data_IF_623997098247
#
_entry.id   IF_623997098247
#
_cell.length_a   1.000
_cell.length_b   1.000
_cell.length_c   1.000
_cell.angle_alpha   90.00
_cell.angle_beta   90.00
_cell.angle_gamma   90.00
#
_symmetry.space_group_name_H-M   'P 1'
#
loop_
_entity.id
_entity.type
_entity.pdbx_description
1 polymer ?
#
# COMPACT_ATOMS: atom_id res chain seq x y z
N UNK A 1 19.86 3.98 22.66
CA UNK A 1 19.62 4.49 21.33
C UNK A 1 18.56 3.01 20.38
N UNK A 2 18.59 1.99 21.37
CA UNK A 2 17.71 1.04 20.97
C UNK A 2 16.32 1.64 21.04
N UNK A 3 16.38 2.26 21.75
CA UNK A 3 14.29 3.10 22.03
C UNK A 3 14.25 3.92 21.28
N UNK A 4 15.12 5.29 20.33
CA UNK A 4 15.14 5.62 19.23
C UNK A 4 14.77 5.04 17.89
N UNK A 5 15.38 3.70 17.71
CA UNK A 5 15.34 3.13 16.46
C UNK A 5 13.65 1.96 16.97
N UNK A 6 13.72 1.53 17.78
CA UNK A 6 12.13 1.01 17.56
C UNK A 6 10.99 2.31 17.19
N UNK A 7 11.44 3.48 17.82
CA UNK A 7 10.41 4.43 18.02
C UNK A 7 10.36 4.96 16.24
N UNK A 8 11.75 5.42 15.64
CA UNK A 8 11.76 5.86 14.54
C UNK A 8 10.89 4.70 12.95
N UNK A 9 11.22 3.55 13.62
CA UNK A 9 10.33 2.33 13.24
C UNK A 9 9.23 2.18 13.35
N UNK A 10 8.61 2.46 14.18
CA UNK A 10 6.98 2.64 14.84
C UNK A 10 6.34 3.89 13.86
N UNK A 11 6.93 5.17 13.97
CA UNK A 11 6.41 6.25 13.11
C UNK A 11 6.81 6.28 11.67
N UNK A 12 7.59 5.23 10.87
CA UNK A 12 7.87 5.07 10.12
C UNK A 12 6.87 4.44 9.38
N UNK A 13 6.38 2.86 9.86
CA UNK A 13 5.04 1.78 10.10
C UNK A 13 3.67 3.09 9.48
N UNK A 14 3.22 3.95 10.33
CA UNK A 14 2.44 5.05 10.59
C UNK A 14 2.47 6.05 9.21
N UNK A 15 3.59 6.33 9.04
CA UNK A 15 3.63 7.26 7.97
C UNK A 15 3.84 6.46 6.04
N UNK A 16 4.09 5.55 6.31
CA UNK A 16 3.89 4.46 5.30
C UNK A 16 2.79 3.75 4.74
N UNK A 17 1.77 3.35 6.29
CA UNK A 17 0.11 2.96 5.73
C UNK A 17 -0.58 4.48 5.92
N UNK A 18 0.11 5.36 5.61
CA UNK A 18 -0.44 7.10 5.10
C UNK A 18 -0.52 7.04 3.67
N UNK A 19 0.90 7.11 3.36
CA UNK A 19 1.11 7.56 2.13
C UNK A 19 1.75 6.57 1.03
N UNK A 20 2.20 5.55 1.43
CA UNK A 20 2.66 3.99 0.86
C UNK A 20 3.64 4.53 -0.04
N UNK A 21 4.88 5.84 0.63
CA UNK A 21 5.68 6.04 -0.80
C UNK A 21 6.79 6.53 0.43
N UNK A 22 8.27 5.40 0.04
CA UNK A 22 9.33 4.97 1.43
C UNK A 22 9.91 6.10 1.09
N UNK A 23 10.27 6.81 -0.01
CA UNK A 23 10.78 8.15 0.09
C UNK A 23 10.79 9.42 0.79
N UNK A 24 8.90 8.97 0.59
CA UNK A 24 8.15 10.58 1.83
C UNK A 24 8.19 10.17 3.08
N UNK A 25 8.27 8.75 3.28
CA UNK A 25 7.92 8.31 4.51
C UNK A 25 9.41 8.12 5.35
N UNK A 26 10.67 8.61 4.74
CA UNK A 26 11.77 8.10 5.27
C UNK A 26 12.00 9.33 4.98
N UNK A 27 11.97 10.34 4.90
CA UNK A 27 12.30 11.71 5.04
C UNK A 27 11.45 12.31 6.31
N UNK A 28 10.20 12.25 6.22
CA UNK A 28 9.21 12.86 7.24
C UNK A 28 9.95 12.25 9.33
N UNK A 29 10.48 10.96 8.93
CA UNK A 29 11.05 10.84 9.93
C UNK A 29 12.47 11.06 10.26
N UNK A 30 13.28 11.11 9.20
CA UNK A 30 14.65 11.65 9.31
C UNK A 30 15.24 10.29 9.01
N UNK A 31 15.48 9.88 7.97
CA UNK A 31 16.28 8.60 8.03
C UNK A 31 16.40 8.62 6.39
N UNK A 32 17.50 7.48 5.94
CA UNK A 32 17.99 7.90 4.86
C UNK A 32 17.37 6.54 3.96
N UNK A 33 17.15 6.40 3.07
CA UNK A 33 16.73 5.14 2.25
C UNK A 33 17.35 3.91 2.20
N UNK A 34 18.94 3.89 2.32
CA UNK A 34 19.27 3.25 2.69
C UNK A 34 19.86 2.70 3.92
N UNK A 35 18.78 3.12 5.26
CA UNK A 35 18.88 3.24 6.64
C UNK A 35 17.47 1.97 6.49
N UNK A 36 16.96 2.71 5.64
CA UNK A 36 15.23 1.89 5.68
C UNK A 36 15.82 0.47 5.43
N UNK A 37 16.19 0.36 4.02
CA UNK A 37 16.53 -1.04 3.53
C UNK A 37 17.87 -2.22 4.01
N UNK A 38 18.56 -1.47 4.71
CA UNK A 38 19.24 -2.16 6.01
C UNK A 38 18.47 -2.69 7.28
N UNK A 39 17.51 -2.11 7.41
CA UNK A 39 16.51 -2.34 8.37
C UNK A 39 15.38 -3.53 7.57
N UNK A 40 15.50 -3.27 6.56
CA UNK A 40 14.15 -4.47 5.96
C UNK A 40 15.20 -6.00 5.84
N UNK A 41 16.18 -5.90 5.54
CA UNK A 41 17.46 -6.92 5.68
C UNK A 41 17.83 -7.59 6.91
N UNK A 42 18.06 -6.61 8.28
CA UNK A 42 18.45 -7.22 9.17
C UNK A 42 16.87 -7.72 10.37
N UNK A 43 15.88 -7.21 9.76
CA UNK A 43 14.80 -7.31 10.92
C UNK A 43 13.20 -7.77 10.30
N UNK A 44 13.45 -9.57 9.76
CA UNK A 44 12.28 -9.55 8.96
C UNK A 44 10.89 -9.43 9.63
N UNK A 45 10.47 -9.15 10.52
CA UNK A 45 9.31 -8.84 11.64
C UNK A 45 9.20 -7.52 10.85
N UNK A 46 10.12 -6.62 10.97
CA UNK A 46 10.26 -5.41 10.07
C UNK A 46 9.54 -4.75 8.73
N UNK A 47 10.25 -6.04 8.07
CA UNK A 47 9.83 -6.15 6.62
C UNK A 47 8.70 -6.63 6.35
N UNK A 48 7.87 -7.69 6.99
CA UNK A 48 6.67 -7.43 7.26
C UNK A 48 5.92 -6.71 7.28
N UNK A 49 6.04 -5.78 8.24
CA UNK A 49 5.28 -4.87 8.91
C UNK A 49 5.33 -3.18 7.91
N UNK A 50 6.28 -3.41 7.21
CA UNK A 50 6.29 -2.62 6.34
C UNK A 50 5.57 -2.88 4.57
N UNK A 51 5.73 -3.85 4.32
CA UNK A 51 4.64 -4.33 3.50
C UNK A 51 2.92 -4.45 3.59
N UNK A 52 2.76 -4.64 5.12
CA UNK A 52 1.43 -4.19 5.50
C UNK A 52 1.04 -3.29 5.43
N UNK A 53 2.04 -2.45 5.91
CA UNK A 53 1.84 -0.94 5.94
C UNK A 53 1.70 -0.06 4.59
N UNK A 54 2.33 -0.54 3.60
CA UNK A 54 2.15 0.12 2.26
C UNK A 54 0.60 -0.77 1.51
N UNK A 55 1.02 -1.99 1.98
CA UNK A 55 -0.37 -2.14 1.57
C UNK A 55 -1.97 -1.35 2.24
N UNK A 56 -1.77 -0.95 3.36
CA UNK A 56 -2.72 0.05 4.04
C UNK A 56 -2.50 1.34 3.43
N UNK A 57 -1.47 1.68 3.13
CA UNK A 57 -1.52 2.92 2.18
C UNK A 57 -2.19 3.34 0.76
N UNK A 58 -2.09 2.05 0.71
CA UNK A 58 -2.35 1.72 -1.12
C UNK A 58 -3.57 1.76 -0.66
N UNK A 59 -4.18 1.14 0.09
CA UNK A 59 -6.17 0.84 0.05
C UNK A 59 -6.55 2.29 0.58
N UNK A 60 -5.68 3.04 1.23
CA UNK A 60 -5.96 4.85 1.84
C UNK A 60 -5.99 5.70 0.97
N UNK A 61 -5.24 5.73 -0.65
CA UNK A 61 -4.94 6.19 -1.26
C UNK A 61 -6.01 6.15 -2.38
N UNK A 62 -6.39 4.50 -2.48
CA UNK A 62 -7.48 3.73 -3.21
C UNK A 62 -8.64 4.74 -2.93
N UNK A 63 -9.21 4.52 -1.83
CA UNK A 63 -10.63 5.42 -1.24
C UNK A 63 -10.37 6.33 -1.28
N UNK A 64 -9.75 7.10 -0.88
CA UNK A 64 -9.18 8.89 -0.98
C UNK A 64 -9.70 9.13 -3.14
N UNK A 65 -8.68 8.49 -3.73
CA UNK A 65 -9.21 8.53 -5.46
C UNK A 65 -10.64 8.14 -5.57
N UNK A 66 -11.38 7.12 -5.12
CA UNK A 66 -12.83 7.18 -5.66
C UNK A 66 -13.86 7.90 -5.01
N UNK A 67 -13.46 8.32 -3.62
CA UNK A 67 -13.80 9.46 -2.78
C UNK A 67 -13.89 10.60 -3.72
N UNK A 68 -13.31 11.17 -4.60
CA UNK A 68 -12.87 11.94 -5.43
C UNK A 68 -13.77 12.29 -6.35
N UNK A 69 -13.73 10.69 -7.46
CA UNK A 69 -15.17 10.09 -8.30
C UNK A 69 -16.07 10.42 -8.05
N UNK A 70 -16.39 9.45 -6.78
CA UNK A 70 -18.35 10.07 -6.08
C UNK A 70 -18.72 10.95 -6.13
N UNK A 71 -17.76 12.36 -5.88
CA UNK A 71 -17.85 13.40 -5.56
C UNK A 71 -18.14 14.40 -6.84
N UNK A 72 -17.38 13.73 -7.99
CA UNK A 72 -17.15 14.68 -9.09
C UNK A 72 -18.81 13.92 -10.40
N UNK A 73 -18.94 12.56 -9.33
CA UNK A 73 -20.56 12.39 -10.54
C UNK A 73 -21.52 12.85 -9.50
N UNK A 74 -21.95 13.23 -8.46
CA UNK A 74 -22.61 14.17 -7.55
C UNK A 74 -22.93 15.48 -7.99
N UNK A 75 -21.59 16.37 -8.83
CA UNK A 75 -21.61 17.40 -9.26
C UNK A 75 -22.14 16.86 -10.78
N UNK A 76 -22.53 16.02 -11.20
CA UNK A 76 -22.81 15.75 -12.79
C UNK A 76 -21.70 15.57 -14.00
N UNK A 77 -20.56 15.63 -13.10
CA UNK A 77 -18.85 15.08 -14.18
C UNK A 77 -19.61 14.08 -14.90
N UNK A 78 -19.66 14.38 -16.60
CA UNK A 78 -19.98 12.88 -16.93
C UNK A 78 -18.74 12.37 -17.83
N UNK A 79 -17.74 13.35 -17.17
CA UNK A 79 -16.05 12.03 -17.35
C UNK A 79 -16.29 11.07 -16.34
N UNK A 80 -16.00 11.68 -15.28
CA UNK A 80 -16.08 10.88 -14.07
C UNK A 80 -17.07 10.05 -13.83
N UNK A 81 -18.24 10.23 -14.45
CA UNK A 81 -19.43 9.09 -14.51
C UNK A 81 -19.42 7.83 -15.57
N UNK A 82 -18.88 8.35 -17.08
CA UNK A 82 -18.55 7.77 -17.74
C UNK A 82 -16.82 6.79 -17.50
N UNK A 83 -16.05 6.88 -16.59
CA UNK A 83 -14.72 6.51 -15.97
C UNK A 83 -15.23 5.42 -15.13
N UNK A 84 -16.15 5.82 -14.07
CA UNK A 84 -16.76 4.66 -13.40
C UNK A 84 -17.68 3.57 -14.03
N UNK A 85 -18.48 3.97 -14.61
CA UNK A 85 -19.21 2.59 -15.63
C UNK A 85 -18.28 2.03 -16.38
N UNK A 86 -17.46 2.62 -16.93
CA UNK A 86 -16.08 1.68 -18.28
C UNK A 86 -15.20 0.79 -17.26
N UNK A 87 -15.20 1.13 -16.15
CA UNK A 87 -13.92 0.42 -14.76
C UNK A 87 -15.17 -0.57 -13.77
N UNK A 88 -16.17 -0.19 -13.81
CA UNK A 88 -16.93 -1.03 -12.67
C UNK A 88 -18.07 -1.70 -13.56
N UNK A 89 -18.49 -1.35 -14.86
CA UNK A 89 -19.92 -2.42 -15.08
C UNK A 89 -19.56 -3.03 -16.43
N UNK A 90 -19.71 -4.27 -16.50
CA UNK A 90 -19.30 -5.03 -18.04
C UNK A 90 -20.00 -4.44 -19.24
N UNK A 91 -21.13 -4.12 -19.30
CA UNK A 91 -22.49 -3.27 -19.85
C UNK A 91 -21.21 -1.93 -20.86
N UNK A 92 -20.45 -1.29 -20.08
CA UNK A 92 -20.19 -0.04 -20.40
C UNK A 92 -18.47 -0.40 -20.92
N UNK A 93 -18.27 -1.45 -21.04
CA UNK A 93 -16.73 -1.71 -21.25
C UNK A 93 -16.38 -1.39 -23.09
N UNK A 94 -15.81 -0.44 -23.54
CA UNK A 94 -15.28 -0.26 -25.00
C UNK A 94 -15.01 -1.89 -25.51
N UNK A 95 -15.67 -2.21 -26.66
CA UNK A 95 -14.92 -3.45 -27.36
C UNK A 95 -13.40 -3.07 -27.31
N UNK A 96 -12.89 -3.71 -27.73
CA UNK A 96 -11.14 -3.74 -28.53
C UNK A 96 -10.51 -3.53 -27.31
N UNK A 97 -10.55 -2.36 -26.05
CA UNK A 97 -9.55 -2.06 -25.45
C UNK A 97 -10.07 -3.24 -23.71
N UNK A 98 -9.30 -4.04 -24.03
CA UNK A 98 -8.45 -4.85 -23.29
C UNK A 98 -7.84 -4.14 -22.71
N UNK A 99 -6.76 -4.56 -21.39
CA UNK A 99 -5.39 -3.61 -20.90
C UNK A 99 -4.96 -3.25 -21.81
N UNK A 100 -4.56 -2.51 -21.65
CA UNK A 100 -4.02 -1.29 -23.24
C UNK A 100 -2.27 -1.96 -22.74
N UNK A 101 -1.32 -2.95 -23.79
CA UNK A 101 -0.86 -3.67 -24.25
C UNK A 101 -0.91 -4.80 -23.87
N UNK A 102 0.02 -5.84 -23.68
CA UNK A 102 0.47 -7.00 -22.78
C UNK A 102 -0.01 -6.04 -21.14
N UNK A 103 -1.16 -6.82 -20.80
CA UNK A 103 -0.69 -6.56 -19.09
C UNK A 103 0.05 -6.22 -18.81
N UNK A 104 0.81 -5.37 -18.19
CA UNK A 104 2.16 -5.12 -17.73
C UNK A 104 1.74 -6.18 -16.70
N UNK A 105 2.10 -7.52 -17.33
CA UNK A 105 2.97 -8.55 -16.31
C UNK A 105 4.10 -8.13 -15.84
N UNK A 106 3.45 -7.39 -14.77
CA UNK A 106 4.87 -7.29 -13.37
C UNK A 106 5.34 -8.86 -13.53
N UNK A 107 6.27 -9.21 -15.08
CA UNK A 107 7.12 -10.65 -14.87
C UNK A 107 8.68 -10.01 -13.75
N UNK A 108 7.88 -9.07 -13.04
CA UNK A 108 8.93 -9.48 -11.48
C UNK A 108 8.47 -9.90 -11.03
N UNK A 109 9.55 -10.76 -9.94
CA UNK A 109 8.56 -11.40 -8.37
C UNK A 109 8.18 -10.21 -7.85
N UNK A 110 6.68 -9.99 -7.77
CA UNK A 110 6.53 -9.41 -6.85
C UNK A 110 6.77 -10.04 -5.24
N UNK A 111 7.68 -10.16 -4.93
CA UNK A 111 8.34 -10.79 -3.83
C UNK A 111 7.40 -9.99 -2.52
N UNK A 112 6.92 -8.89 -2.90
CA UNK A 112 6.86 -8.12 -2.12
C UNK A 112 5.41 -8.05 -1.28
N UNK A 113 4.64 -8.58 -2.06
CA UNK A 113 2.92 -9.17 -1.65
C UNK A 113 2.67 -10.71 -2.44
N UNK A 114 2.84 -11.56 -0.96
CA UNK A 114 2.81 -13.11 -1.24
C UNK A 114 0.80 -12.99 -2.13
N UNK A 115 0.71 -13.73 -3.47
CA UNK A 115 -0.14 -13.84 -3.70
C UNK A 115 -1.65 -15.28 -3.21
N UNK A 116 -0.46 -15.38 -2.55
CA UNK A 116 -1.21 -16.33 -1.78
C UNK A 116 -0.69 -16.52 -0.05
N UNK A 117 -0.94 -15.77 0.77
CA UNK A 117 -0.46 -16.17 2.06
C UNK A 117 -1.23 -17.28 2.59
N UNK A 118 -0.53 -18.39 3.30
CA UNK A 118 -1.42 -19.70 3.69
C UNK A 118 -1.77 -18.85 5.40
N UNK A 119 -2.51 -19.47 6.03
CA UNK A 119 -4.17 -19.06 7.30
C UNK A 119 -2.41 -18.78 8.42
N UNK A 120 -1.55 -19.39 8.13
CA UNK A 120 -0.70 -19.37 9.40
C UNK A 120 0.34 -18.18 9.18
N UNK A 121 0.52 -17.73 7.63
CA UNK A 121 1.38 -16.68 7.33
C UNK A 121 0.47 -15.31 7.90
N UNK A 122 -0.87 -15.34 7.61
CA UNK A 122 -1.78 -14.71 8.07
C UNK A 122 -1.77 -14.05 9.11
N UNK A 123 -2.24 -14.74 10.00
CA UNK A 123 -2.22 -15.09 11.52
C UNK A 123 -0.38 -14.66 12.11
N UNK A 124 0.13 -15.01 12.01
CA UNK A 124 1.74 -14.55 12.25
C UNK A 124 1.97 -12.86 11.78
N UNK A 125 1.32 -12.15 10.37
CA UNK A 125 1.37 -10.77 10.62
C UNK A 125 0.42 -10.07 11.04
N UNK A 126 -0.58 -11.03 11.35
CA UNK A 126 -1.41 -10.61 12.41
C UNK A 126 -1.02 -10.00 13.75
N UNK A 127 -0.66 -11.06 14.14
CA UNK A 127 0.19 -10.65 15.40
C UNK A 127 1.55 -10.02 15.75
N UNK A 128 2.27 -10.11 14.22
CA UNK A 128 3.10 -8.66 14.33
C UNK A 128 2.48 -7.61 14.26
N UNK A 129 1.99 -7.17 13.75
CA UNK A 129 0.63 -6.01 14.00
C UNK A 129 0.39 -5.36 14.91
N UNK A 130 -0.03 -6.49 15.83
CA UNK A 130 -0.83 -6.41 17.23
C UNK A 130 0.16 -6.39 17.94
N UNK A 131 1.43 -6.95 18.28
CA UNK A 131 2.36 -6.24 18.69
C UNK A 131 3.43 -5.07 18.96
N UNK A 132 3.22 -4.52 17.95
CA UNK A 132 3.59 -3.53 17.28
C UNK A 132 2.75 -2.03 17.80
N UNK A 133 1.35 -2.12 17.77
CA UNK A 133 0.39 -1.25 18.33
C UNK A 133 0.13 -1.17 19.62
N UNK A 134 0.56 -2.65 20.16
CA UNK A 134 0.77 -2.54 21.96
C UNK A 134 2.21 -2.17 22.55
N UNK A 135 3.11 -1.93 22.07
CA UNK A 135 4.56 -1.21 22.29
C UNK A 135 4.74 0.47 21.94
N UNK A 136 3.58 1.26 21.49
CA UNK A 136 3.58 2.30 21.27
C UNK A 136 2.60 2.92 22.70
#
# INVERSE_FOLDING_TARGET
MAKNKERTKAELLKRLSEVRIVEIACKSVGISRATYYRWLKDDPDFAIACEVAIWQGTETISDLAESQIVSRIKVGDLKASTYWLEHHREEYKKPGKGPRGPAHTWEGPDDRIPRHLSDEEIDHMINVMKNMKSSV
#
